data_IF_577935592940
#
_entry.id   IF_577935592940
#
_cell.length_a   1.000
_cell.length_b   1.000
_cell.length_c   1.000
_cell.angle_alpha   90.00
_cell.angle_beta   90.00
_cell.angle_gamma   90.00
#
_symmetry.space_group_name_H-M   'P 1'
#
loop_
_entity.id
_entity.type
_entity.pdbx_description
1 polymer ?
#
# COMPACT_ATOMS: atom_id res chain seq x y z
N UNK A 1 3.72 -5.70 -42.98
CA UNK A 1 4.55 -4.01 -43.45
C UNK A 1 3.16 -3.57 -43.55
N UNK A 2 3.11 -2.42 -42.11
CA UNK A 2 2.76 -1.47 -42.44
C UNK A 2 3.28 -0.17 -42.70
N UNK A 3 2.22 0.37 -43.90
CA UNK A 3 2.47 1.86 -44.22
C UNK A 3 2.37 2.90 -43.46
N UNK A 4 3.72 3.44 -43.15
CA UNK A 4 3.94 4.92 -42.92
C UNK A 4 2.86 5.86 -43.42
N UNK A 5 2.06 6.38 -42.40
CA UNK A 5 1.02 7.33 -42.89
C UNK A 5 1.49 8.97 -42.85
N UNK A 6 1.47 8.97 -44.64
CA UNK A 6 2.44 10.15 -44.79
C UNK A 6 1.04 11.02 -44.43
N UNK A 7 2.21 12.20 -43.61
CA UNK A 7 0.99 13.29 -43.13
C UNK A 7 0.70 14.49 -44.68
N UNK A 8 0.00 14.02 -45.27
CA UNK A 8 -0.42 15.20 -46.01
C UNK A 8 -1.00 16.55 -46.29
N UNK A 9 -0.92 17.50 -44.77
CA UNK A 9 -0.92 18.25 -44.66
C UNK A 9 -0.38 19.63 -43.93
N UNK A 10 0.26 20.09 -44.12
CA UNK A 10 1.00 21.28 -43.61
C UNK A 10 0.28 21.77 -42.28
N UNK A 11 1.41 21.69 -41.14
CA UNK A 11 1.14 21.97 -40.18
C UNK A 11 0.54 23.28 -39.53
N UNK A 12 0.40 24.30 -40.35
CA UNK A 12 0.23 25.70 -40.27
C UNK A 12 -1.73 25.65 -40.81
N UNK A 13 -1.75 24.82 -41.80
CA UNK A 13 -3.16 24.73 -41.73
C UNK A 13 -4.02 23.69 -40.81
N UNK A 14 -3.12 22.98 -40.57
CA UNK A 14 -4.01 22.09 -39.57
C UNK A 14 -3.97 22.75 -37.83
N UNK A 15 -3.00 23.63 -37.56
CA UNK A 15 -3.44 24.78 -36.52
C UNK A 15 -4.76 25.28 -36.97
N UNK A 16 -4.51 26.04 -37.83
CA UNK A 16 -5.82 26.95 -38.65
C UNK A 16 -7.05 26.35 -38.50
N UNK A 17 -7.33 24.98 -39.10
CA UNK A 17 -8.72 24.23 -38.71
C UNK A 17 -8.96 23.77 -38.01
N UNK A 18 -8.13 23.80 -36.72
CA UNK A 18 -8.49 23.43 -34.99
C UNK A 18 -8.88 24.31 -34.57
N UNK A 19 -8.38 25.68 -35.17
CA UNK A 19 -8.55 27.29 -34.40
C UNK A 19 -9.81 27.40 -34.67
N UNK A 20 -10.15 27.49 -36.15
CA UNK A 20 -11.50 27.97 -36.87
C UNK A 20 -12.92 27.00 -36.08
N UNK A 21 -12.69 25.53 -35.55
CA UNK A 21 -13.61 24.53 -35.02
C UNK A 21 -13.58 24.95 -33.66
N UNK A 22 -12.67 25.05 -32.95
CA UNK A 22 -12.83 25.10 -31.53
C UNK A 22 -12.85 26.39 -31.04
N UNK A 23 -12.43 27.32 -31.87
CA UNK A 23 -12.23 28.47 -31.43
C UNK A 23 -10.94 29.59 -31.68
N UNK A 24 -10.44 30.95 -31.40
CA UNK A 24 -9.91 31.37 -31.85
C UNK A 24 -8.11 31.35 -30.32
N UNK A 25 -7.35 30.90 -30.98
CA UNK A 25 -5.95 30.79 -30.11
C UNK A 25 -6.29 29.10 -29.27
N UNK A 26 -6.78 28.14 -29.51
CA UNK A 26 -7.34 26.83 -29.04
C UNK A 26 -6.02 26.34 -28.64
N UNK A 27 -5.37 26.30 -30.04
CA UNK A 27 -4.01 25.28 -30.23
C UNK A 27 -2.64 26.36 -30.80
N UNK A 28 -1.77 26.56 -29.78
CA UNK A 28 -0.79 27.53 -30.12
C UNK A 28 0.13 26.59 -31.65
N UNK A 29 0.18 27.10 -32.82
CA UNK A 29 0.98 26.67 -34.11
C UNK A 29 1.97 25.74 -33.62
N UNK A 30 2.78 26.16 -32.75
CA UNK A 30 4.21 25.50 -32.49
C UNK A 30 4.18 24.27 -31.77
N UNK A 31 3.07 24.08 -30.86
CA UNK A 31 2.31 22.55 -30.30
C UNK A 31 2.07 21.95 -31.68
N UNK A 32 1.50 21.98 -32.35
CA UNK A 32 1.34 21.52 -33.54
C UNK A 32 2.21 20.82 -34.32
N UNK A 33 3.15 22.11 -34.68
CA UNK A 33 4.44 21.51 -35.46
C UNK A 33 5.03 20.60 -34.25
N UNK A 34 5.15 20.79 -33.02
CA UNK A 34 6.25 19.39 -31.95
C UNK A 34 5.28 18.29 -32.72
N UNK A 35 4.13 18.34 -32.20
CA UNK A 35 2.98 17.15 -32.49
C UNK A 35 3.70 16.45 -33.76
N UNK A 36 3.72 17.07 -34.83
CA UNK A 36 3.84 16.86 -36.32
C UNK A 36 5.13 16.23 -36.63
N UNK A 37 6.13 16.53 -35.62
CA UNK A 37 7.78 16.60 -35.27
C UNK A 37 7.92 14.63 -35.11
N UNK A 38 6.87 14.88 -33.56
CA UNK A 38 6.86 13.43 -33.02
C UNK A 38 6.36 12.27 -34.07
N UNK A 39 5.16 12.56 -34.45
CA UNK A 39 4.52 11.51 -35.23
C UNK A 39 5.03 11.19 -36.65
N UNK A 40 6.40 12.36 -37.19
CA UNK A 40 7.06 11.86 -38.29
C UNK A 40 8.49 10.88 -37.84
N UNK A 41 8.62 11.04 -36.66
CA UNK A 41 9.53 10.64 -35.75
C UNK A 41 8.97 8.79 -35.57
N UNK A 42 7.91 8.78 -35.68
CA UNK A 42 7.34 7.17 -35.35
C UNK A 42 6.57 7.24 -34.04
N UNK A 43 6.44 8.72 -33.12
CA UNK A 43 6.02 8.39 -32.01
C UNK A 43 4.69 9.06 -31.74
N UNK A 44 3.67 8.04 -32.07
CA UNK A 44 2.08 8.04 -32.03
C UNK A 44 1.63 8.00 -30.39
N UNK A 45 2.09 8.23 -29.50
CA UNK A 45 1.68 8.49 -28.21
C UNK A 45 0.98 9.51 -27.72
N UNK A 46 0.25 9.68 -27.15
CA UNK A 46 -0.32 10.58 -26.86
C UNK A 46 -0.74 11.27 -25.77
N UNK A 47 0.54 10.38 -24.58
CA UNK A 47 0.21 10.17 -22.98
C UNK A 47 1.31 11.39 -23.01
N UNK A 48 1.18 12.70 -21.78
CA UNK A 48 2.21 13.07 -21.09
C UNK A 48 3.75 12.09 -21.24
N UNK A 49 4.27 12.46 -21.52
CA UNK A 49 6.36 12.24 -20.54
C UNK A 49 6.08 12.36 -19.52
N UNK A 50 7.16 11.23 -19.10
CA UNK A 50 6.94 12.00 -17.16
C UNK A 50 7.65 12.99 -17.22
N UNK A 51 7.35 14.12 -16.51
CA UNK A 51 7.68 14.87 -16.02
C UNK A 51 8.39 15.03 -14.65
N UNK A 52 9.33 15.78 -14.77
CA UNK A 52 10.48 15.84 -13.83
C UNK A 52 9.69 16.46 -12.01
N UNK A 53 9.95 15.12 -11.49
CA UNK A 53 9.17 15.60 -10.14
C UNK A 53 10.22 16.12 -9.32
N UNK A 54 10.31 16.40 -8.10
CA UNK A 54 11.56 16.99 -7.08
C UNK A 54 12.03 15.49 -6.74
N UNK A 55 13.36 15.39 -6.17
CA UNK A 55 13.58 14.30 -5.89
C UNK A 55 12.49 14.43 -4.39
N UNK A 56 12.71 12.96 -3.89
CA UNK A 56 12.18 12.28 -2.85
C UNK A 56 13.47 12.76 -1.51
N UNK A 57 12.72 13.45 -0.33
CA UNK A 57 13.92 13.46 0.21
C UNK A 57 14.10 12.37 1.32
N UNK A 58 13.09 11.89 1.08
CA UNK A 58 12.88 10.49 2.18
C UNK A 58 13.62 9.25 1.17
N UNK A 59 14.45 8.44 1.41
CA UNK A 59 14.66 7.07 1.15
C UNK A 59 13.71 6.23 1.69
N UNK A 60 12.70 5.31 0.33
CA UNK A 60 11.95 4.19 1.05
C UNK A 60 12.82 3.05 1.52
N UNK A 61 13.76 2.85 1.55
CA UNK A 61 14.67 1.44 1.85
C UNK A 61 14.93 1.77 3.43
N UNK A 62 15.78 3.16 2.99
CA UNK A 62 15.99 3.49 5.12
C UNK A 62 14.56 3.93 5.46
N UNK A 63 13.60 4.15 5.30
CA UNK A 63 12.22 4.19 6.19
C UNK A 63 12.44 2.18 6.41
N UNK A 64 12.40 1.65 5.52
CA UNK A 64 12.00 0.47 5.53
C UNK A 64 12.49 -0.73 6.49
N UNK A 65 13.78 -0.07 6.68
CA UNK A 65 15.35 -0.73 7.70
C UNK A 65 14.89 -0.37 8.94
N UNK A 66 14.61 0.92 9.17
CA UNK A 66 13.79 1.58 10.74
C UNK A 66 12.60 0.47 11.04
N UNK A 67 11.72 0.24 10.05
CA UNK A 67 10.48 -0.16 10.29
C UNK A 67 10.54 -1.90 10.83
N UNK A 68 11.45 -2.18 9.81
CA UNK A 68 11.89 -3.91 10.37
C UNK A 68 12.81 -4.13 11.54
N UNK A 69 13.18 -3.30 11.96
CA UNK A 69 14.48 -3.02 13.47
C UNK A 69 13.65 -3.07 14.66
N UNK A 70 12.29 -1.71 14.13
CA UNK A 70 11.39 -1.58 15.56
C UNK A 70 9.88 -1.43 14.86
N UNK A 71 9.34 -2.27 14.91
CA UNK A 71 7.87 -2.01 14.10
C UNK A 71 6.81 -1.59 15.02
N UNK A 72 7.39 -1.17 16.42
CA UNK A 72 6.41 -0.53 17.22
C UNK A 72 6.59 0.76 17.36
N UNK A 73 7.67 1.34 16.77
CA UNK A 73 8.08 2.94 16.62
C UNK A 73 7.11 3.78 16.78
N UNK A 74 7.02 5.29 17.41
CA UNK A 74 6.23 6.03 17.07
C UNK A 74 6.41 6.87 15.52
N UNK A 75 5.33 6.92 14.84
CA UNK A 75 5.59 8.36 13.60
C UNK A 75 6.45 9.47 14.27
N UNK A 76 6.21 10.16 15.44
CA UNK A 76 7.18 11.03 16.11
C UNK A 76 8.70 10.54 16.27
N UNK A 77 9.01 9.80 16.63
CA UNK A 77 10.18 9.22 16.47
C UNK A 77 10.86 9.00 14.80
N UNK A 78 9.98 8.48 14.08
CA UNK A 78 10.55 8.70 12.60
C UNK A 78 10.66 9.84 11.90
N UNK A 79 10.02 10.86 12.48
CA UNK A 79 9.80 12.18 11.89
C UNK A 79 10.93 12.72 12.57
N UNK A 80 11.30 12.50 13.68
CA UNK A 80 12.35 13.04 14.27
C UNK A 80 14.19 12.55 13.56
N UNK A 81 14.35 11.24 13.23
CA UNK A 81 14.77 10.71 12.97
C UNK A 81 15.63 10.83 10.99
N UNK A 82 14.08 11.28 10.66
CA UNK A 82 14.06 11.18 9.46
C UNK A 82 13.99 12.91 8.88
N UNK A 83 13.80 13.93 9.85
CA UNK A 83 13.86 15.69 9.81
C UNK A 83 12.50 15.54 8.70
N UNK A 84 11.96 15.21 8.78
CA UNK A 84 10.57 15.54 7.97
C UNK A 84 9.62 15.51 8.87
N UNK A 85 8.39 15.94 7.60
CA UNK A 85 7.01 15.99 8.19
C UNK A 85 6.09 15.16 8.26
N UNK A 86 5.06 14.89 9.29
CA UNK A 86 4.56 13.80 9.59
C UNK A 86 4.08 13.16 8.05
N UNK A 87 3.01 14.11 7.58
CA UNK A 87 2.49 13.82 6.07
C UNK A 87 3.30 13.69 5.43
N UNK A 88 4.87 13.59 5.19
CA UNK A 88 5.82 12.81 4.38
C UNK A 88 6.03 11.34 5.08
N UNK A 89 6.04 11.34 5.90
CA UNK A 89 5.69 9.81 6.66
C UNK A 89 4.97 8.71 6.51
N UNK A 90 3.77 9.65 6.99
CA UNK A 90 2.64 8.33 6.19
C UNK A 90 2.70 8.28 4.66
N UNK A 91 2.72 9.53 4.05
CA UNK A 91 2.83 9.13 2.59
C UNK A 91 3.67 8.10 1.66
N UNK A 92 5.27 7.90 2.64
CA UNK A 92 6.01 7.14 2.32
C UNK A 92 5.77 5.82 3.10
N UNK A 93 5.32 5.79 4.15
CA UNK A 93 4.69 4.74 4.63
C UNK A 93 3.50 3.53 4.37
N UNK A 94 2.59 4.54 3.47
CA UNK A 94 1.90 4.11 2.47
C UNK A 94 2.36 3.35 1.39
N UNK A 95 3.28 4.28 0.65
CA UNK A 95 3.89 3.86 -0.68
C UNK A 95 4.76 2.09 -0.01
N UNK A 96 5.53 2.40 0.81
CA UNK A 96 5.88 0.78 1.38
C UNK A 96 5.02 -0.18 1.85
N UNK A 97 3.24 0.27 1.61
CA UNK A 97 2.74 -0.78 2.17
C UNK A 97 2.62 -1.08 3.81
N UNK A 98 2.86 -0.30 4.23
CA UNK A 98 3.06 -0.39 5.62
C UNK A 98 1.83 0.26 6.22
N UNK A 99 0.65 -0.60 7.14
CA UNK A 99 -0.45 -0.31 7.93
C UNK A 99 0.17 -0.07 9.57
N UNK A 100 -0.66 0.96 10.41
CA UNK A 100 -0.93 0.35 11.70
C UNK A 100 -1.38 -0.46 12.49
N UNK A 101 -0.86 -1.66 13.14
CA UNK A 101 -2.01 -2.95 12.77
C UNK A 101 -1.68 -2.61 14.93
N UNK A 102 -3.23 -2.98 15.73
CA UNK A 102 -2.89 -2.71 17.02
C UNK A 102 -2.03 -4.58 17.27
N UNK A 103 -1.59 -4.29 18.59
CA UNK A 103 -1.13 -5.51 19.32
C UNK A 103 -2.03 -6.68 19.56
N UNK A 104 -1.90 -7.92 19.32
CA UNK A 104 -2.67 -8.74 19.69
C UNK A 104 -2.65 -8.92 20.97
N UNK A 105 -3.95 -9.01 21.89
CA UNK A 105 -3.89 -9.77 23.15
C UNK A 105 -2.92 -10.61 23.53
N UNK A 106 -2.21 -11.04 24.53
CA UNK A 106 -1.78 -12.44 24.52
C UNK A 106 -1.91 -12.48 26.32
N UNK A 107 -2.06 -13.35 26.56
CA UNK A 107 -3.45 -13.99 27.70
C UNK A 107 -1.86 -13.83 28.87
N UNK A 108 -0.61 -14.38 28.79
CA UNK A 108 0.69 -14.79 29.91
C UNK A 108 1.92 -14.51 28.87
N UNK A 109 2.94 -13.80 29.09
CA UNK A 109 4.02 -13.89 29.21
C UNK A 109 4.44 -15.30 29.62
N UNK A 110 4.89 -16.14 28.46
CA UNK A 110 5.30 -17.79 29.20
C UNK A 110 6.70 -17.55 28.84
N UNK A 111 7.39 -18.21 29.90
CA UNK A 111 8.79 -18.31 30.23
C UNK A 111 9.69 -19.21 29.24
N UNK A 112 10.44 -19.17 29.07
CA UNK A 112 11.51 -20.47 27.64
C UNK A 112 10.59 -22.04 28.05
N UNK A 113 10.74 -22.56 29.00
CA UNK A 113 10.49 -23.53 30.06
C UNK A 113 9.33 -24.41 29.48
N UNK A 114 8.03 -23.36 29.86
CA UNK A 114 6.89 -23.12 29.52
C UNK A 114 6.31 -23.47 27.93
N UNK A 115 7.27 -22.87 27.18
CA UNK A 115 7.09 -22.57 25.84
C UNK A 115 7.49 -24.01 25.29
N UNK A 116 8.90 -24.85 25.92
CA UNK A 116 9.13 -25.71 25.44
C UNK A 116 8.56 -27.04 25.62
N UNK A 117 8.03 -27.12 27.14
CA UNK A 117 6.70 -27.98 27.64
C UNK A 117 5.39 -28.08 26.72
N UNK A 118 4.91 -26.76 26.33
CA UNK A 118 4.26 -26.70 25.40
C UNK A 118 4.13 -27.17 23.99
N UNK A 119 5.30 -26.57 23.18
CA UNK A 119 5.70 -27.44 22.17
C UNK A 119 5.74 -28.88 21.88
N UNK A 120 6.69 -29.64 23.15
CA UNK A 120 6.55 -31.26 23.03
C UNK A 120 5.41 -31.92 23.35
N UNK A 121 4.54 -31.08 24.00
CA UNK A 121 2.63 -31.64 23.98
C UNK A 121 2.06 -31.70 23.00
N UNK A 122 2.12 -30.57 22.16
CA UNK A 122 1.97 -30.67 21.39
C UNK A 122 2.09 -31.23 20.07
N UNK A 123 3.04 -31.44 19.61
CA UNK A 123 4.17 -32.23 18.83
C UNK A 123 3.91 -33.69 19.25
N UNK A 124 3.48 -34.75 20.37
CA UNK A 124 3.12 -35.83 20.62
C UNK A 124 1.61 -35.73 20.68
N UNK A 125 0.88 -34.78 20.76
CA UNK A 125 -0.63 -34.76 20.08
C UNK A 125 -0.91 -35.02 18.90
N UNK A 126 -0.11 -34.14 18.28
CA UNK A 126 -0.49 -33.91 16.37
C UNK A 126 0.13 -35.17 16.29
N UNK A 127 1.15 -35.92 16.47
CA UNK A 127 1.96 -37.62 16.13
C UNK A 127 0.89 -38.47 16.25
N UNK A 128 0.18 -38.52 17.48
CA UNK A 128 -0.21 -39.39 17.91
C UNK A 128 -2.29 -39.20 17.61
N UNK A 129 -2.40 -38.06 17.25
CA UNK A 129 -3.62 -37.84 15.84
C UNK A 129 -3.78 -38.31 14.65
N UNK A 130 -2.45 -38.31 14.17
CA UNK A 130 -2.28 -38.82 12.91
C UNK A 130 -2.41 -39.67 12.93
N UNK A 131 -1.96 -40.76 13.74
CA UNK A 131 -1.80 -42.48 14.06
C UNK A 131 -3.06 -42.97 14.32
N UNK A 132 -3.62 -42.40 15.64
CA UNK A 132 -4.73 -42.82 16.31
C UNK A 132 -6.14 -41.21 16.15
N UNK A 133 -6.75 -41.05 15.48
CA UNK A 133 -7.49 -39.82 15.02
C UNK A 133 -8.29 -39.91 16.66
N UNK A 134 -8.09 -39.11 17.58
CA UNK A 134 -8.94 -39.17 18.80
C UNK A 134 -9.92 -37.85 19.74
N UNK A 135 -9.94 -37.11 18.43
CA UNK A 135 -10.75 -35.80 18.83
C UNK A 135 -12.17 -36.02 18.90
N UNK A 136 -12.73 -36.90 18.35
CA UNK A 136 -14.16 -37.65 18.73
C UNK A 136 -14.18 -38.29 20.30
N UNK A 137 -13.06 -39.22 20.63
CA UNK A 137 -13.30 -39.62 22.49
C UNK A 137 -13.14 -38.65 23.36
N UNK A 138 -12.17 -37.09 22.55
CA UNK A 138 -12.19 -35.97 24.27
C UNK A 138 -13.70 -35.55 24.59
N UNK A 139 -13.82 -35.50 25.93
CA UNK A 139 -14.44 -34.84 26.69
C UNK A 139 -13.69 -33.64 27.42
N UNK A 140 -14.18 -32.54 26.94
CA UNK A 140 -13.58 -31.10 28.10
C UNK A 140 -14.31 -30.40 28.83
N UNK A 141 -13.71 -30.26 29.72
CA UNK A 141 -14.64 -29.24 30.54
C UNK A 141 -13.77 -27.96 31.36
N UNK A 142 -14.09 -26.76 31.22
CA UNK A 142 -13.87 -25.56 31.61
C UNK A 142 -15.12 -24.72 32.34
N UNK A 143 -14.38 -23.89 33.31
CA UNK A 143 -15.41 -22.87 33.80
C UNK A 143 -15.19 -20.99 33.20
N UNK A 144 -15.85 -20.47 33.09
CA UNK A 144 -16.06 -19.35 32.77
C UNK A 144 -16.83 -18.60 33.51
N UNK A 145 -16.48 -17.24 33.64
CA UNK A 145 -17.49 -16.48 35.01
C UNK A 145 -18.16 -15.65 33.97
N UNK A 146 -19.86 -15.37 34.40
CA UNK A 146 -20.77 -14.98 33.46
C UNK A 146 -21.05 -13.85 34.40
N UNK A 147 -20.83 -12.39 33.91
CA UNK A 147 -21.34 -11.31 34.68
C UNK A 147 -22.87 -10.92 34.64
N UNK A 148 -23.11 -10.61 35.90
CA UNK A 148 -24.81 -10.82 35.72
C UNK A 148 -25.10 -8.89 35.91
N UNK A 149 -25.72 -8.22 34.82
CA UNK A 149 -25.90 -6.91 34.89
C UNK A 149 -26.95 -6.69 35.01
N UNK A 150 -27.23 -6.03 36.74
CA UNK A 150 -28.58 -5.64 37.50
C UNK A 150 -29.13 -4.34 36.32
N UNK A 151 -29.53 -3.74 35.22
CA UNK A 151 -29.51 -2.61 35.35
C UNK A 151 -31.26 -2.80 35.58
N UNK A 152 -30.88 -1.50 36.57
CA UNK A 152 -32.25 -0.95 37.06
C UNK A 152 -33.33 -0.31 36.02
N UNK A 153 -34.40 -0.75 35.70
CA UNK A 153 -35.49 0.29 35.20
C UNK A 153 -36.01 1.63 35.70
N UNK A 154 -35.32 2.13 35.05
CA UNK A 154 -35.79 3.96 35.48
C UNK A 154 -37.52 3.82 35.49
N UNK A 155 -38.13 3.87 35.91
CA UNK A 155 -39.66 4.12 36.12
C UNK A 155 -40.66 3.16 37.10
N UNK A 156 -39.80 3.20 38.57
CA UNK A 156 -40.55 2.94 39.58
C UNK A 156 -40.27 3.78 40.40
#
# INVERSE_FOLDING_TARGET
MVTKREIRTSTAKTAEDINIVFGEGFVNPLTVQRWFKRFREGNEDLENEDRGRPASVVDNDHLRTIIEADSKQTVRRILEDLEVSKDTVFRHLKQIGKTKKIDQWVPHELTKKQKNSRLEICSSLLLRNKNDPFLNRIVTWGEKWILYDNRKRVGQ
#
